data_IF_946413473775
#
_entry.id   IF_946413473775
#
_cell.length_a   1.000
_cell.length_b   1.000
_cell.length_c   1.000
_cell.angle_alpha   90.00
_cell.angle_beta   90.00
_cell.angle_gamma   90.00
#
_symmetry.space_group_name_H-M   'P 1'
#
loop_
_entity.id
_entity.type
_entity.pdbx_description
1 polymer ?
#
# COMPACT_ATOMS: atom_id res chain seq x y z
N UNK A 1 81.76 66.47 47.21
CA UNK A 1 81.80 65.40 45.87
C UNK A 1 80.47 64.05 45.94
N UNK A 2 80.05 63.80 45.25
CA UNK A 2 79.60 62.32 45.20
C UNK A 2 78.77 61.93 46.45
N UNK A 3 77.44 61.25 46.87
CA UNK A 3 76.45 61.55 45.58
C UNK A 3 75.06 60.42 46.07
N UNK A 4 74.04 60.66 44.99
CA UNK A 4 73.04 59.68 44.59
C UNK A 4 72.65 58.63 45.44
N UNK A 5 71.13 59.48 45.62
CA UNK A 5 69.86 58.63 45.50
C UNK A 5 70.31 56.91 45.62
N UNK A 6 69.88 56.33 46.31
CA UNK A 6 69.15 54.88 46.13
C UNK A 6 68.06 54.74 44.87
N UNK A 7 68.56 53.94 43.82
CA UNK A 7 67.26 53.63 43.24
C UNK A 7 66.82 51.93 43.36
N UNK A 8 65.68 51.94 43.07
CA UNK A 8 65.43 50.73 43.11
C UNK A 8 63.73 50.10 43.08
N UNK A 9 63.26 50.42 41.94
CA UNK A 9 62.17 49.99 41.19
C UNK A 9 61.83 48.78 41.07
N UNK A 10 60.67 47.73 41.77
CA UNK A 10 60.10 46.81 41.42
C UNK A 10 61.16 45.32 41.14
N UNK A 11 60.71 44.05 42.13
CA UNK A 11 60.30 42.65 41.45
C UNK A 11 59.84 41.99 42.22
N UNK A 12 58.67 41.64 42.33
CA UNK A 12 57.72 40.65 42.84
C UNK A 12 58.61 39.37 42.52
N UNK A 13 58.87 38.19 43.66
CA UNK A 13 59.75 36.77 43.72
C UNK A 13 58.56 36.05 43.95
N UNK A 14 57.62 36.02 43.90
CA UNK A 14 56.68 35.03 44.03
C UNK A 14 58.08 33.24 43.79
N UNK A 15 57.88 32.78 45.19
CA UNK A 15 58.86 31.51 44.78
C UNK A 15 57.95 30.41 45.33
N UNK A 16 57.32 30.07 44.63
CA UNK A 16 57.15 28.54 44.40
C UNK A 16 56.46 27.73 45.44
N UNK A 17 55.64 27.81 45.65
CA UNK A 17 54.75 26.22 46.29
C UNK A 17 54.62 25.21 45.10
N UNK A 18 55.36 24.16 45.75
CA UNK A 18 55.34 22.70 44.76
C UNK A 18 54.29 22.45 45.56
N UNK A 19 53.72 21.29 44.97
CA UNK A 19 53.67 19.80 44.39
C UNK A 19 53.37 19.78 42.75
N UNK A 20 54.71 19.01 41.80
CA UNK A 20 54.72 18.75 40.73
C UNK A 20 53.16 17.81 40.26
N UNK A 21 52.37 18.44 39.48
CA UNK A 21 51.33 17.81 38.86
C UNK A 21 52.33 17.01 38.07
N UNK A 22 52.18 15.65 38.41
CA UNK A 22 52.59 14.43 37.77
C UNK A 22 51.94 14.34 36.39
N UNK A 23 52.84 13.97 35.25
CA UNK A 23 52.48 13.78 33.88
C UNK A 23 51.46 12.54 33.61
N UNK A 24 50.26 12.86 34.39
CA UNK A 24 49.50 11.18 33.43
C UNK A 24 48.03 12.38 33.32
N UNK A 25 48.45 11.91 31.80
CA UNK A 25 47.59 12.67 30.52
C UNK A 25 46.75 11.26 30.53
N UNK A 26 45.41 11.58 30.73
CA UNK A 26 44.69 10.20 30.24
C UNK A 26 43.34 9.85 30.98
N UNK A 27 42.83 10.75 32.10
CA UNK A 27 41.36 10.27 32.74
C UNK A 27 40.74 12.12 33.03
N UNK A 28 40.99 12.95 31.87
CA UNK A 28 39.63 14.15 32.66
C UNK A 28 38.31 13.70 32.28
N UNK A 29 38.12 12.51 33.16
CA UNK A 29 36.12 12.57 32.87
C UNK A 29 35.47 14.38 32.45
N UNK A 30 36.00 14.56 31.58
CA UNK A 30 34.89 15.65 30.60
C UNK A 30 33.94 14.78 30.76
N UNK A 31 32.84 14.74 32.09
CA UNK A 31 31.20 14.49 31.51
C UNK A 31 30.97 15.97 31.01
N UNK A 32 30.98 15.52 29.31
CA UNK A 32 29.80 15.88 28.58
C UNK A 32 28.93 15.38 28.88
N UNK A 33 28.02 15.75 29.49
CA UNK A 33 26.50 15.71 29.72
C UNK A 33 26.11 16.16 28.53
N UNK A 34 26.49 15.90 27.12
CA UNK A 34 26.07 15.69 26.20
C UNK A 34 24.78 15.08 26.51
N UNK A 35 23.82 15.33 27.05
CA UNK A 35 22.39 14.57 27.09
C UNK A 35 22.16 14.36 25.35
N UNK A 36 22.14 12.98 24.88
CA UNK A 36 21.59 12.64 24.15
C UNK A 36 20.38 13.20 23.95
N UNK A 37 20.35 14.47 23.00
CA UNK A 37 18.71 14.71 22.91
C UNK A 37 17.60 13.89 22.96
N UNK A 38 16.68 13.94 24.57
CA UNK A 38 15.85 13.43 24.34
C UNK A 38 14.88 12.87 23.44
N UNK A 39 15.19 11.90 22.65
CA UNK A 39 14.56 11.41 21.65
C UNK A 39 12.99 11.80 21.57
N UNK A 40 12.15 12.85 20.71
CA UNK A 40 11.36 12.88 20.55
C UNK A 40 10.61 11.72 19.62
N UNK A 41 10.37 10.01 20.23
CA UNK A 41 9.74 9.55 19.89
C UNK A 41 8.26 8.71 19.24
N UNK A 42 7.51 10.16 20.30
CA UNK A 42 6.45 10.95 19.98
C UNK A 42 6.29 10.89 18.15
N UNK A 43 6.72 11.86 17.97
CA UNK A 43 6.90 12.54 16.78
C UNK A 43 7.02 11.47 15.29
N UNK A 44 8.57 11.09 15.78
CA UNK A 44 8.67 9.95 15.19
C UNK A 44 8.03 8.61 14.65
N UNK A 45 7.27 7.94 15.42
CA UNK A 45 6.39 7.35 15.71
C UNK A 45 5.09 7.94 14.65
N UNK A 46 4.65 9.01 14.62
CA UNK A 46 3.35 9.65 13.85
C UNK A 46 4.03 9.70 13.00
N UNK A 47 4.96 10.13 12.18
CA UNK A 47 5.63 10.24 10.92
C UNK A 47 5.91 8.50 10.71
N UNK A 48 6.31 7.62 11.38
CA UNK A 48 6.28 6.22 10.74
C UNK A 48 5.12 5.52 10.55
N UNK A 49 3.55 5.93 11.49
CA UNK A 49 2.33 5.40 11.17
C UNK A 49 2.11 6.51 9.69
N UNK A 50 1.86 7.76 9.83
CA UNK A 50 1.44 8.21 8.49
C UNK A 50 2.17 7.74 7.07
N UNK A 51 3.40 7.87 6.89
CA UNK A 51 3.99 7.05 5.99
C UNK A 51 3.36 5.82 5.53
N UNK A 52 3.37 4.96 6.43
CA UNK A 52 2.79 3.41 6.18
C UNK A 52 1.46 3.55 6.12
N UNK A 53 0.53 4.70 6.42
CA UNK A 53 -0.70 4.98 6.00
C UNK A 53 -1.18 5.34 4.51
N UNK A 54 0.06 6.46 4.23
CA UNK A 54 0.27 7.00 2.79
C UNK A 54 0.51 5.80 1.95
N UNK A 55 1.67 4.72 2.56
CA UNK A 55 1.89 3.23 1.30
C UNK A 55 0.51 2.37 1.38
N UNK A 56 0.31 2.29 2.70
CA UNK A 56 -1.19 1.40 2.43
C UNK A 56 -2.35 1.73 1.38
N UNK A 57 -2.20 2.76 1.47
CA UNK A 57 -3.35 4.14 1.00
C UNK A 57 -2.64 4.12 -0.62
N UNK A 58 -1.85 4.48 -0.87
CA UNK A 58 -1.29 4.21 -2.24
C UNK A 58 -1.75 2.86 -2.78
N UNK A 59 -0.98 1.60 -2.20
CA UNK A 59 -1.65 0.27 -3.01
C UNK A 59 -2.92 0.20 -2.89
N UNK A 60 -3.63 -0.16 -2.09
CA UNK A 60 -5.21 0.05 -2.14
C UNK A 60 -5.42 1.17 -3.26
N UNK A 61 -5.30 2.35 -3.81
CA UNK A 61 -5.48 2.92 -4.85
C UNK A 61 -4.88 2.61 -6.46
N UNK A 62 -3.49 2.00 -5.88
CA UNK A 62 -3.54 1.59 -7.06
C UNK A 62 -3.89 0.53 -7.60
N UNK A 63 -4.43 -0.90 -6.43
CA UNK A 63 -5.12 -2.13 -6.62
C UNK A 63 -6.49 -1.45 -7.28
N UNK A 64 -7.15 -0.34 -6.76
CA UNK A 64 -8.57 -0.36 -7.45
C UNK A 64 -8.13 0.58 -8.77
N UNK A 65 -7.54 0.96 -9.10
CA UNK A 65 -7.04 1.69 -10.44
C UNK A 65 -6.69 0.45 -11.78
N UNK A 66 -6.23 -0.56 -11.22
CA UNK A 66 -5.85 -1.91 -12.38
C UNK A 66 -7.58 -2.38 -12.36
N UNK A 67 -8.13 -2.22 -11.78
CA UNK A 67 -9.59 -3.11 -11.67
C UNK A 67 -10.47 -2.33 -12.74
N UNK A 68 -9.90 -0.86 -13.17
CA UNK A 68 -10.88 -0.12 -14.23
C UNK A 68 -10.09 -0.23 -15.72
N UNK A 69 -9.17 -0.66 -16.22
CA UNK A 69 -8.69 -1.29 -16.84
C UNK A 69 -8.77 -2.02 -17.76
N UNK A 70 -9.10 -3.74 -16.78
CA UNK A 70 -9.29 -4.87 -17.44
C UNK A 70 -11.02 -4.59 -17.94
N UNK A 71 -11.17 -3.45 -18.38
CA UNK A 71 -12.79 -3.09 -18.77
C UNK A 71 -12.82 -3.57 -20.69
N UNK A 72 -11.78 -4.54 -20.73
CA UNK A 72 -12.12 -5.11 -22.46
C UNK A 72 -12.85 -6.31 -22.12
N UNK A 73 -14.11 -6.75 -22.21
CA UNK A 73 -14.67 -7.78 -22.57
C UNK A 73 -14.02 -8.85 -23.79
N UNK A 74 -13.58 -9.78 -23.87
CA UNK A 74 -13.49 -11.28 -24.77
C UNK A 74 -14.88 -11.82 -25.27
N UNK A 75 -15.23 -11.66 -26.31
CA UNK A 75 -16.22 -12.76 -26.94
C UNK A 75 -15.19 -14.03 -27.52
N UNK A 76 -15.13 -14.73 -26.10
CA UNK A 76 -14.29 -16.12 -26.79
C UNK A 76 -15.33 -17.20 -26.19
N UNK A 77 -16.06 -16.71 -25.54
CA UNK A 77 -16.79 -17.34 -24.80
C UNK A 77 -16.63 -17.83 -23.26
N UNK A 78 -15.63 -17.71 -22.60
CA UNK A 78 -14.89 -17.41 -21.54
C UNK A 78 -15.45 -16.30 -20.64
N UNK A 79 -16.01 -16.60 -19.40
CA UNK A 79 -16.71 -15.80 -18.36
C UNK A 79 -16.00 -15.09 -16.85
N UNK A 80 -14.33 -15.66 -17.28
CA UNK A 80 -12.89 -14.94 -16.05
C UNK A 80 -13.40 -13.17 -16.51
N UNK A 81 -13.55 -12.93 -17.67
CA UNK A 81 -13.61 -11.37 -17.60
C UNK A 81 -14.48 -10.65 -17.36
N UNK A 82 -15.74 -11.57 -17.07
CA UNK A 82 -17.01 -10.96 -16.06
C UNK A 82 -17.11 -11.01 -14.83
N UNK A 83 -16.18 -11.58 -13.93
CA UNK A 83 -16.37 -11.46 -12.55
C UNK A 83 -15.87 -10.29 -11.54
N UNK A 84 -15.76 -8.89 -12.62
CA UNK A 84 -15.65 -7.87 -11.45
C UNK A 84 -17.19 -6.97 -11.93
N UNK A 85 -17.92 -7.46 -12.81
CA UNK A 85 -19.49 -7.34 -13.29
C UNK A 85 -20.21 -7.77 -12.74
N UNK A 86 -21.17 -6.60 -12.26
CA UNK A 86 -22.52 -7.02 -11.25
C UNK A 86 -23.45 -7.97 -12.42
N UNK A 87 -24.04 -9.04 -11.82
CA UNK A 87 -24.93 -9.74 -12.39
C UNK A 87 -26.60 -9.89 -11.66
N UNK A 88 -27.08 -10.30 -12.72
CA UNK A 88 -28.95 -10.30 -11.84
C UNK A 88 -28.43 -11.88 -12.20
N UNK A 89 -28.85 -12.61 -10.89
CA UNK A 89 -29.06 -14.11 -11.16
C UNK A 89 -30.87 -14.20 -10.93
N UNK A 90 -31.34 -15.56 -11.30
CA UNK A 90 -32.35 -15.68 -11.49
C UNK A 90 -33.14 -17.47 -11.00
N UNK A 91 -33.64 -17.45 -10.15
CA UNK A 91 -33.22 -18.93 -9.59
C UNK A 91 -34.24 -19.70 -11.10
N UNK A 92 -34.01 -21.34 -10.63
CA UNK A 92 -34.53 -22.03 -12.07
C UNK A 92 -36.19 -22.30 -12.06
N UNK A 93 -36.50 -22.53 -13.16
CA UNK A 93 -37.94 -22.39 -13.11
C UNK A 93 -38.32 -24.20 -13.30
N UNK A 94 -39.28 -24.45 -12.36
CA UNK A 94 -39.81 -25.86 -12.69
C UNK A 94 -40.03 -25.99 -14.12
N UNK A 95 -39.99 -27.11 -14.80
CA UNK A 95 -41.00 -27.62 -16.16
C UNK A 95 -40.17 -27.02 -17.29
N UNK A 96 -39.30 -26.21 -17.12
CA UNK A 96 -38.37 -25.21 -17.65
C UNK A 96 -37.38 -26.08 -18.41
N UNK A 97 -37.00 -26.40 -19.76
CA UNK A 97 -35.22 -27.33 -19.80
C UNK A 97 -34.17 -26.54 -19.37
N UNK A 98 -33.34 -27.12 -18.68
CA UNK A 98 -31.93 -25.69 -18.40
C UNK A 98 -31.12 -25.49 -19.45
N UNK A 99 -31.43 -25.77 -20.97
CA UNK A 99 -30.42 -25.29 -21.96
C UNK A 99 -31.00 -24.08 -22.62
N UNK A 100 -32.56 -23.71 -21.84
CA UNK A 100 -32.83 -22.22 -22.52
C UNK A 100 -33.94 -21.77 -20.85
N UNK A 101 -33.29 -22.05 -19.70
CA UNK A 101 -33.42 -21.49 -18.47
C UNK A 101 -32.32 -20.30 -17.99
N UNK A 102 -32.63 -19.29 -18.22
CA UNK A 102 -31.28 -18.43 -18.09
C UNK A 102 -30.71 -18.29 -16.37
N UNK A 103 -29.82 -18.73 -15.74
CA UNK A 103 -29.48 -18.47 -14.53
C UNK A 103 -28.91 -17.15 -13.93
N UNK A 104 -27.85 -16.38 -14.77
CA UNK A 104 -27.47 -15.37 -14.75
C UNK A 104 -27.67 -14.31 -16.26
N UNK A 105 -27.46 -13.24 -16.01
CA UNK A 105 -27.31 -12.14 -17.09
C UNK A 105 -26.49 -10.72 -16.85
N UNK A 106 -26.25 -10.07 -17.82
CA UNK A 106 -25.48 -9.04 -17.50
C UNK A 106 -25.39 -7.87 -18.33
N UNK A 107 -25.18 -6.78 -18.31
CA UNK A 107 -24.78 -5.64 -19.74
C UNK A 107 -23.39 -4.91 -19.06
N UNK A 108 -22.39 -4.92 -19.80
CA UNK A 108 -21.51 -3.66 -19.39
C UNK A 108 -21.07 -2.87 -20.91
N UNK A 109 -20.65 -1.71 -20.68
CA UNK A 109 -20.15 -1.19 -21.47
C UNK A 109 -18.34 -1.85 -21.49
N UNK A 110 -18.04 -1.66 -22.42
CA UNK A 110 -16.38 -2.28 -22.78
C UNK A 110 -16.18 -1.34 -24.35
N UNK A 111 -15.03 -0.39 -23.71
CA UNK A 111 -14.53 0.50 -24.59
C UNK A 111 -15.66 1.40 -25.59
N UNK A 112 -16.18 1.09 -26.91
CA UNK A 112 -17.06 1.56 -27.74
C UNK A 112 -18.13 0.83 -27.82
N UNK A 113 -18.15 -0.40 -26.98
CA UNK A 113 -19.70 -1.32 -27.48
C UNK A 113 -20.08 -1.64 -26.41
N UNK A 114 -20.89 -2.28 -26.38
CA UNK A 114 -21.79 -3.05 -25.05
C UNK A 114 -21.56 -4.01 -25.21
N UNK A 115 -21.23 -5.10 -23.92
CA UNK A 115 -21.73 -6.67 -23.99
C UNK A 115 -21.99 -7.03 -23.10
N UNK A 116 -22.83 -8.19 -23.66
CA UNK A 116 -23.99 -8.87 -23.29
C UNK A 116 -23.21 -9.94 -22.51
N UNK A 117 -23.81 -10.86 -21.67
CA UNK A 117 -23.78 -11.89 -20.67
C UNK A 117 -24.93 -12.52 -20.53
N UNK A 118 -25.04 -13.88 -20.81
CA UNK A 118 -26.12 -14.57 -20.30
C UNK A 118 -25.20 -16.33 -20.16
N UNK A 119 -25.89 -16.86 -19.14
CA UNK A 119 -25.61 -17.98 -18.97
C UNK A 119 -26.88 -18.93 -18.39
N UNK A 120 -26.96 -19.72 -19.02
CA UNK A 120 -28.21 -21.26 -18.94
C UNK A 120 -28.24 -22.17 -17.97
N UNK A 121 -28.85 -22.67 -17.09
CA UNK A 121 -28.42 -23.94 -15.56
C UNK A 121 -27.40 -24.92 -17.06
N UNK A 122 -28.35 -25.22 -18.07
CA UNK A 122 -27.75 -26.27 -19.09
C UNK A 122 -26.70 -25.21 -20.01
N UNK A 123 -26.40 -26.36 -21.05
CA UNK A 123 -25.64 -26.00 -22.32
C UNK A 123 -26.26 -25.09 -23.30
N UNK A 124 -25.70 -24.16 -23.56
CA UNK A 124 -26.40 -22.90 -24.62
C UNK A 124 -26.58 -23.41 -25.86
N UNK A 125 -27.89 -23.55 -26.61
CA UNK A 125 -27.62 -24.05 -27.84
C UNK A 125 -27.17 -25.49 -28.03
N UNK A 126 -27.46 -26.42 -27.09
CA UNK A 126 -28.31 -27.71 -27.16
C UNK A 126 -28.93 -28.11 -28.00
N UNK A 127 -29.52 -27.81 -29.00
CA UNK A 127 -30.39 -28.00 -30.15
C UNK A 127 -29.65 -28.93 -31.04
N UNK A 128 -30.25 -30.28 -31.75
CA UNK A 128 -29.33 -31.00 -32.07
C UNK A 128 -30.37 -31.06 -33.62
N UNK A 129 -31.00 -30.15 -34.01
CA UNK A 129 -31.98 -29.45 -35.48
C UNK A 129 -32.75 -30.65 -35.74
N UNK A 130 -33.28 -31.73 -34.68
CA UNK A 130 -34.49 -32.44 -34.91
C UNK A 130 -35.91 -32.09 -34.64
N UNK A 131 -36.30 -31.36 -34.90
CA UNK A 131 -38.09 -31.13 -34.54
C UNK A 131 -38.23 -32.43 -34.91
N UNK A 132 -38.59 -33.08 -34.33
CA UNK A 132 -39.58 -34.16 -34.26
C UNK A 132 -41.17 -33.32 -33.83
N UNK A 133 -42.08 -33.43 -34.94
CA UNK A 133 -42.90 -32.60 -35.43
C UNK A 133 -43.88 -34.49 -34.73
N UNK A 134 -44.22 -34.42 -33.68
CA UNK A 134 -45.03 -35.34 -33.58
C UNK A 134 -46.65 -34.76 -34.33
N UNK A 135 -46.78 -35.83 -35.64
CA UNK A 135 -48.21 -35.14 -36.25
C UNK A 135 -48.71 -36.47 -36.07
N UNK A 136 -50.45 -35.35 -35.11
CA UNK A 136 -51.17 -35.99 -34.09
C UNK A 136 -52.00 -37.01 -35.52
N UNK A 137 -51.98 -38.16 -35.03
CA UNK A 137 -52.73 -39.26 -35.08
C UNK A 137 -54.31 -38.73 -35.60
N UNK A 138 -54.84 -38.55 -36.79
CA UNK A 138 -55.74 -38.09 -37.45
C UNK A 138 -56.34 -39.41 -37.08
N UNK A 139 -57.65 -39.52 -36.06
CA UNK A 139 -58.73 -40.60 -36.71
C UNK A 139 -60.11 -40.21 -36.53
#
# INVERSE_FOLDING_TARGET
MNGKVTPGLGMKKEYGKSPRKGLINGLGKIENERSAPAKNTKGVKIIAVAVLCFLVLGVFAVLTYQSQQRNTIAIDGNFDDWQGVAKQSKERMNGVPENIDIAEYASTESGRNVAFYAKVYGNMLYGDGRYIVEVPNEN
#
